data_IF_446440677271
#
_entry.id   IF_446440677271
#
_cell.length_a   1.000
_cell.length_b   1.000
_cell.length_c   1.000
_cell.angle_alpha   90.00
_cell.angle_beta   90.00
_cell.angle_gamma   90.00
#
_symmetry.space_group_name_H-M   'P 1'
#
loop_
_entity.id
_entity.type
_entity.pdbx_description
1 polymer ?
#
# COMPACT_ATOMS: atom_id res chain seq x y z
N UNK A 1 40.71 3.19 -25.28
CA UNK A 1 39.92 1.88 -24.53
C UNK A 1 39.18 0.96 -25.09
N UNK A 2 40.03 -0.40 -24.67
CA UNK A 2 39.63 -1.72 -24.92
C UNK A 2 38.46 -2.17 -25.35
N UNK A 3 38.02 -2.93 -26.44
CA UNK A 3 36.57 -3.50 -26.31
C UNK A 3 35.95 -4.20 -24.94
N UNK A 4 37.43 -4.92 -24.61
CA UNK A 4 36.87 -5.83 -23.27
C UNK A 4 36.32 -4.81 -22.21
N UNK A 5 37.29 -3.26 -21.58
CA UNK A 5 37.16 -2.68 -21.21
C UNK A 5 35.80 -2.20 -20.94
N UNK A 6 35.07 -1.60 -22.47
CA UNK A 6 33.98 -1.05 -22.48
C UNK A 6 32.85 -2.15 -21.81
N UNK A 7 33.15 -3.79 -22.22
CA UNK A 7 32.00 -4.57 -21.72
C UNK A 7 32.41 -5.06 -20.31
N UNK A 8 33.62 -4.89 -19.92
CA UNK A 8 33.18 -5.18 -18.06
C UNK A 8 32.23 -3.62 -17.83
N UNK A 9 32.62 -3.16 -18.13
CA UNK A 9 32.05 -0.78 -17.89
C UNK A 9 30.43 -1.32 -17.54
N UNK A 10 30.05 -1.77 -18.89
CA UNK A 10 28.45 -1.94 -19.08
C UNK A 10 28.03 -3.28 -18.17
N UNK A 11 28.63 -4.47 -17.95
CA UNK A 11 28.59 -5.57 -16.97
C UNK A 11 27.85 -4.83 -15.53
N UNK A 12 29.36 -3.88 -15.30
CA UNK A 12 28.83 -3.44 -13.80
C UNK A 12 28.09 -2.49 -13.70
N UNK A 13 27.68 -1.58 -14.54
CA UNK A 13 26.81 -0.45 -14.68
C UNK A 13 25.56 -1.57 -14.38
N UNK A 14 25.20 -2.41 -15.49
CA UNK A 14 23.91 -3.20 -15.39
C UNK A 14 23.68 -3.62 -14.16
N UNK A 15 24.62 -4.50 -13.45
CA UNK A 15 24.60 -4.99 -12.01
C UNK A 15 23.96 -3.76 -11.00
N UNK A 16 24.49 -3.01 -11.04
CA UNK A 16 24.39 -1.44 -10.06
C UNK A 16 22.74 -1.04 -10.28
N UNK A 17 22.51 -1.32 -11.47
CA UNK A 17 21.33 -0.70 -11.67
C UNK A 17 20.46 -1.93 -11.29
N UNK A 18 20.76 -3.36 -11.67
CA UNK A 18 19.90 -4.67 -10.79
C UNK A 18 19.82 -4.50 -9.22
N UNK A 19 20.68 -4.62 -8.80
CA UNK A 19 20.78 -4.16 -7.14
C UNK A 19 19.86 -2.72 -6.74
N UNK A 20 20.01 -1.74 -7.31
CA UNK A 20 19.58 -0.36 -7.23
C UNK A 20 17.76 -0.86 -7.01
N UNK A 21 17.63 -1.35 -8.42
CA UNK A 21 16.03 -1.52 -8.19
C UNK A 21 15.47 -2.54 -7.35
N UNK A 22 16.47 -3.74 -6.92
CA UNK A 22 15.87 -4.74 -6.25
C UNK A 22 15.71 -3.80 -4.56
N UNK A 23 16.69 -2.93 -4.43
CA UNK A 23 16.77 -2.20 -3.28
C UNK A 23 15.22 -1.84 -3.09
N UNK A 24 15.03 -0.66 -3.73
CA UNK A 24 13.81 0.13 -4.13
C UNK A 24 12.57 -0.37 -4.04
N UNK A 25 12.71 -2.07 -4.80
CA UNK A 25 11.36 -2.75 -4.72
C UNK A 25 10.92 -3.29 -2.75
N UNK A 26 11.92 -3.66 -2.31
CA UNK A 26 12.07 -3.79 -1.27
C UNK A 26 11.80 -2.52 0.03
N UNK A 27 12.23 -1.50 -0.15
CA UNK A 27 11.80 -0.13 0.17
C UNK A 27 9.93 -0.32 0.03
N UNK A 28 9.76 -0.91 -0.70
CA UNK A 28 8.42 0.05 -1.35
C UNK A 28 7.37 -1.21 -1.24
N UNK A 29 7.63 -2.53 -0.86
CA UNK A 29 6.87 -3.41 -0.46
C UNK A 29 6.72 -4.00 1.02
N UNK A 30 7.62 -3.36 1.61
CA UNK A 30 8.18 -3.01 3.65
C UNK A 30 6.77 -2.95 3.85
N UNK A 31 6.26 -1.95 3.70
CA UNK A 31 5.10 -1.31 4.10
C UNK A 31 3.68 -2.86 4.29
N UNK A 32 4.00 -3.54 3.41
CA UNK A 32 2.91 -4.46 3.07
C UNK A 32 3.00 -5.49 3.56
N UNK A 33 4.70 -6.48 3.58
CA UNK A 33 4.97 -7.89 3.86
C UNK A 33 6.55 -7.62 4.77
N UNK A 34 6.54 -6.03 5.52
CA UNK A 34 7.78 -6.28 6.06
C UNK A 34 8.86 -6.40 5.21
N UNK A 35 10.53 -6.89 6.06
CA UNK A 35 11.28 -7.05 5.73
C UNK A 35 12.05 -8.65 4.64
N UNK A 36 11.91 -8.54 3.58
CA UNK A 36 12.22 -9.39 2.47
C UNK A 36 13.59 -10.10 2.32
N UNK A 37 14.14 -10.60 3.03
CA UNK A 37 15.52 -11.33 2.82
C UNK A 37 15.26 -12.73 1.59
N UNK A 38 16.92 -12.42 1.20
CA UNK A 38 17.32 -13.26 0.00
C UNK A 38 16.75 -13.62 -1.16
N UNK A 39 15.97 -12.36 -1.80
CA UNK A 39 15.22 -12.40 -2.84
C UNK A 39 16.32 -10.96 -3.43
N UNK A 40 17.04 -10.85 -5.02
CA UNK A 40 18.15 -10.10 -5.43
C UNK A 40 17.60 -9.70 -6.87
N UNK A 41 16.13 -9.54 -7.21
CA UNK A 41 15.54 -9.33 -8.18
C UNK A 41 14.18 -8.82 -7.94
N UNK A 42 14.00 -7.06 -8.07
CA UNK A 42 12.58 -6.43 -8.15
C UNK A 42 11.27 -7.23 -8.35
N UNK A 43 11.50 -7.45 -9.93
CA UNK A 43 10.61 -8.70 -10.16
C UNK A 43 10.09 -9.84 -9.20
N UNK A 44 10.88 -10.42 -8.20
CA UNK A 44 10.56 -11.62 -7.25
C UNK A 44 10.36 -11.12 -6.23
N UNK A 45 10.64 -10.22 -5.88
CA UNK A 45 10.20 -9.18 -4.77
C UNK A 45 8.85 -8.80 -4.99
N UNK A 46 8.37 -7.52 -6.11
CA UNK A 46 6.94 -7.28 -6.21
C UNK A 46 6.17 -8.30 -6.54
N UNK A 47 6.41 -9.63 -7.05
CA UNK A 47 5.88 -10.70 -7.13
C UNK A 47 5.47 -11.14 -6.09
N UNK A 48 6.12 -11.38 -5.01
CA UNK A 48 6.12 -12.17 -3.71
C UNK A 48 5.36 -10.83 -3.23
N UNK A 49 5.13 -10.27 -3.26
CA UNK A 49 4.79 -9.00 -2.29
C UNK A 49 2.78 -9.34 -3.00
N UNK A 50 2.84 -8.74 -3.95
CA UNK A 50 1.22 -9.47 -4.33
C UNK A 50 0.83 -10.39 -3.95
N UNK A 51 1.49 -11.57 -4.56
CA UNK A 51 0.86 -12.70 -3.68
C UNK A 51 0.43 -12.93 -2.47
N UNK A 52 1.47 -12.43 -1.58
CA UNK A 52 1.25 -12.49 -0.06
C UNK A 52 0.08 -11.97 0.08
N UNK A 53 -0.44 -10.54 -0.83
CA UNK A 53 -1.74 -10.07 -0.50
C UNK A 53 -3.39 -10.11 -1.39
N UNK A 54 -2.86 -11.91 -1.78
CA UNK A 54 -3.62 -12.06 -2.25
C UNK A 54 -4.10 -11.82 -4.28
N UNK A 55 -2.78 -11.43 -4.85
CA UNK A 55 -2.85 -10.83 -5.95
C UNK A 55 -2.16 -11.82 -6.79
N UNK A 56 -2.65 -12.26 -7.99
CA UNK A 56 -1.55 -12.58 -8.99
C UNK A 56 -0.88 -11.87 -10.08
N UNK A 57 0.07 -11.50 -9.93
CA UNK A 57 0.94 -10.37 -10.86
C UNK A 57 1.08 -10.91 -12.53
N UNK A 58 0.46 -12.39 -12.80
CA UNK A 58 0.19 -12.94 -13.82
C UNK A 58 1.06 -12.67 -15.21
N UNK A 59 1.25 -12.01 -16.17
CA UNK A 59 2.17 -11.11 -17.35
C UNK A 59 2.93 -10.06 -17.26
N UNK A 60 2.36 -9.72 -15.84
CA UNK A 60 2.58 -8.13 -15.64
C UNK A 60 4.12 -7.57 -15.92
N UNK A 61 4.92 -6.54 -16.48
CA UNK A 61 6.07 -6.46 -16.42
C UNK A 61 5.97 -5.48 -14.93
N UNK A 62 7.29 -5.18 -14.95
CA UNK A 62 8.04 -4.50 -13.67
C UNK A 62 7.38 -3.31 -12.92
N UNK A 63 7.07 -2.10 -14.10
CA UNK A 63 6.02 -1.11 -14.06
C UNK A 63 4.49 -1.28 -13.72
N UNK A 64 4.23 -2.30 -14.01
CA UNK A 64 2.55 -2.84 -13.75
C UNK A 64 2.58 -3.74 -12.28
N UNK A 65 4.01 -4.29 -12.32
CA UNK A 65 3.48 -4.92 -10.87
C UNK A 65 3.44 -4.05 -9.82
N UNK A 66 4.89 -2.67 -10.08
CA UNK A 66 4.67 -1.95 -8.93
C UNK A 66 3.92 -0.42 -8.86
N UNK A 67 2.68 -0.18 -10.24
CA UNK A 67 1.57 0.36 -10.03
C UNK A 67 0.78 -0.49 -8.97
N UNK A 68 0.79 -1.88 -8.72
CA UNK A 68 -0.37 -2.56 -8.01
C UNK A 68 0.37 -2.64 -6.58
N UNK A 69 0.92 -2.65 -6.47
CA UNK A 69 2.09 -2.10 -5.36
C UNK A 69 1.58 -1.00 -4.57
N UNK A 70 1.62 0.23 -5.17
CA UNK A 70 1.35 1.69 -4.92
C UNK A 70 -0.32 1.71 -4.83
N UNK A 71 -1.34 1.05 -5.66
CA UNK A 71 -2.97 0.68 -5.05
C UNK A 71 -2.94 0.40 -4.29
N UNK A 72 -2.26 -0.87 -4.02
CA UNK A 72 -2.26 -1.92 -2.30
C UNK A 72 -2.29 -0.93 -1.38
N UNK A 73 -0.61 0.02 -1.21
CA UNK A 73 -0.26 0.84 0.25
C UNK A 73 -1.24 2.09 0.15
N UNK A 74 -1.98 1.93 -0.93
CA UNK A 74 -2.99 3.10 -0.85
C UNK A 74 -4.13 3.29 -0.41
N UNK A 75 -4.60 1.49 -0.55
CA UNK A 75 -5.59 1.09 -0.16
C UNK A 75 -6.04 0.99 1.03
N UNK A 76 -4.23 -0.17 1.72
CA UNK A 76 -3.98 -0.56 2.87
C UNK A 76 -4.01 1.34 3.92
N UNK A 77 -3.01 2.38 3.61
CA UNK A 77 -2.86 3.38 4.22
C UNK A 77 -4.54 4.18 4.71
N UNK A 78 -5.61 4.47 3.18
CA UNK A 78 -6.26 5.06 3.59
C UNK A 78 -7.58 4.17 4.43
N UNK A 79 -7.94 3.04 4.86
CA UNK A 79 -8.62 2.49 5.91
C UNK A 79 -8.23 3.11 7.43
N UNK A 80 -7.19 4.41 7.37
CA UNK A 80 -7.20 4.74 9.13
C UNK A 80 -7.90 6.33 8.94
N UNK A 81 -8.38 6.36 7.88
CA UNK A 81 -9.22 7.99 7.89
C UNK A 81 -10.61 7.43 7.70
N UNK A 82 -11.20 6.00 8.72
CA UNK A 82 -12.68 6.23 8.69
C UNK A 82 -13.08 6.27 10.14
N UNK A 83 -12.48 7.01 11.31
CA UNK A 83 -13.30 7.95 12.15
C UNK A 83 -14.25 8.58 11.41
N UNK A 84 -15.24 7.99 11.13
CA UNK A 84 -16.53 9.26 10.97
C UNK A 84 -16.55 9.94 11.70
N UNK A 85 -16.32 10.85 11.97
CA UNK A 85 -16.45 12.03 13.29
C UNK A 85 -18.15 12.16 12.50
N UNK A 86 -19.10 11.43 12.79
CA UNK A 86 -20.60 11.73 12.49
C UNK A 86 -20.53 13.10 13.71
N UNK A 87 -20.38 14.24 13.33
CA UNK A 87 -20.74 15.51 14.34
C UNK A 87 -22.29 14.93 14.62
N UNK A 88 -22.65 15.27 16.09
CA UNK A 88 -23.59 15.34 16.27
C UNK A 88 -23.97 16.48 16.84
N UNK A 89 -24.32 17.03 15.59
CA UNK A 89 -24.92 19.01 16.02
C UNK A 89 -26.27 18.06 16.14
N UNK A 90 -26.13 18.18 17.44
CA UNK A 90 -27.72 18.32 17.81
C UNK A 90 -27.90 18.66 19.12
N UNK A 91 -27.40 20.34 19.40
CA UNK A 91 -27.99 21.28 20.28
C UNK A 91 -29.44 20.62 20.58
N UNK A 92 -30.46 20.30 21.86
CA UNK A 92 -31.44 20.25 21.55
C UNK A 92 -31.48 22.18 22.57
N UNK A 93 -32.31 22.91 21.34
CA UNK A 93 -32.83 24.43 22.05
C UNK A 93 -33.20 23.76 23.09
N UNK A 94 -32.72 25.03 24.30
CA UNK A 94 -33.72 24.89 25.92
C UNK A 94 -34.59 25.76 25.62
N UNK A 95 -35.51 25.64 24.55
CA UNK A 95 -37.05 26.33 25.01
C UNK A 95 -38.13 25.94 24.00
N UNK A 96 -38.41 24.46 23.91
CA UNK A 96 -39.17 23.70 23.78
C UNK A 96 -40.01 23.55 25.15
N UNK A 97 -41.19 24.06 25.20
CA UNK A 97 -42.45 24.51 26.01
C UNK A 97 -43.38 22.77 26.42
N UNK A 98 -43.24 22.06 25.32
CA UNK A 98 -44.40 21.14 24.80
C UNK A 98 -43.29 19.82 25.86
N UNK A 99 -43.64 20.47 27.52
CA UNK A 99 -43.69 19.32 28.47
C UNK A 99 -44.88 18.59 28.50
N UNK A 100 -44.89 17.57 27.82
CA UNK A 100 -46.08 16.33 28.01
C UNK A 100 -46.92 15.72 27.19
N UNK A 101 -46.35 14.68 27.16
CA UNK A 101 -47.07 13.49 27.17
C UNK A 101 -45.99 11.58 27.03
N UNK A 102 -46.22 11.62 28.09
CA UNK A 102 -46.03 10.51 28.91
C UNK A 102 -46.80 9.37 28.64
N UNK A 103 -46.58 8.45 27.85
CA UNK A 103 -47.52 7.65 27.22
C UNK A 103 -47.27 6.02 28.25
N UNK A 104 -48.16 5.83 29.35
CA UNK A 104 -47.73 4.31 29.63
C UNK A 104 -47.73 2.99 29.26
N UNK A 105 -46.38 2.41 28.84
CA UNK A 105 -46.33 0.96 28.01
C UNK A 105 -47.36 -0.14 29.03
N UNK A 106 -48.53 -0.77 28.85
CA UNK A 106 -48.73 -1.51 29.28
C UNK A 106 -48.04 -3.07 28.93
N UNK A 107 -47.71 -4.02 29.55
CA UNK A 107 -47.03 -5.12 29.58
C UNK A 107 -48.65 -6.21 29.57
#
# INVERSE_FOLDING_TARGET
MGKIEQAIDRAIKRERIRLQEAETARQMVAPLVGNIAGMDSAIEIYSNALKQNGIAPGSANISGMQAMVRMLLNTTGNSSSDTMSIATDATPDEDSILSGVNAPRKL
#
